data_IF_469487036142
#
_entry.id   IF_469487036142
#
_cell.length_a   1.000
_cell.length_b   1.000
_cell.length_c   1.000
_cell.angle_alpha   90.00
_cell.angle_beta   90.00
_cell.angle_gamma   90.00
#
_symmetry.space_group_name_H-M   'P 1'
#
loop_
_entity.id
_entity.type
_entity.pdbx_description
1 polymer ?
#
# COMPACT_ATOMS: atom_id res chain seq x y z
N UNK A 1 17.81 8.06 -4.57
CA UNK A 1 18.21 7.53 -3.28
C UNK A 1 18.73 5.49 -3.75
N UNK A 2 19.34 5.38 -2.94
CA UNK A 2 20.03 4.18 -2.78
C UNK A 2 19.00 3.28 -1.92
N UNK A 3 18.41 2.33 -2.47
CA UNK A 3 17.44 1.36 -1.22
C UNK A 3 17.83 -0.13 -1.71
N UNK A 4 18.84 -0.68 -0.47
CA UNK A 4 18.44 -2.46 -0.41
C UNK A 4 17.66 -3.24 0.32
N UNK A 5 17.20 -3.64 -0.72
CA UNK A 5 16.07 -5.19 -0.13
C UNK A 5 16.71 -5.99 0.42
N UNK A 6 16.43 -6.21 1.65
CA UNK A 6 16.83 -7.21 2.90
C UNK A 6 16.15 -8.71 2.52
N UNK A 7 14.89 -8.55 2.24
CA UNK A 7 14.10 -9.45 2.41
C UNK A 7 12.38 -9.58 1.93
N UNK A 8 11.82 -10.60 1.26
CA UNK A 8 10.57 -10.32 1.23
C UNK A 8 9.69 -10.86 2.57
N UNK A 9 8.98 -10.17 2.81
CA UNK A 9 8.05 -10.25 4.29
C UNK A 9 7.14 -11.61 4.07
N UNK A 10 6.51 -10.68 2.93
CA UNK A 10 4.88 -11.85 2.58
C UNK A 10 4.32 -10.99 1.86
N UNK A 11 2.66 -11.55 1.38
CA UNK A 11 1.88 -10.71 0.65
C UNK A 11 0.31 -10.63 1.54
N UNK A 12 0.02 -9.94 0.97
CA UNK A 12 -1.88 -9.69 1.30
C UNK A 12 -2.39 -9.20 0.03
N UNK A 13 -3.55 -10.04 -0.06
CA UNK A 13 -4.37 -9.88 -0.90
C UNK A 13 -5.43 -11.07 -1.69
N UNK A 14 -5.73 -11.03 -2.78
CA UNK A 14 -6.58 -12.40 -3.19
C UNK A 14 -6.25 -12.21 -4.77
N UNK A 15 -6.35 -13.40 -5.14
CA UNK A 15 -5.96 -14.02 -6.64
C UNK A 15 -7.61 -14.32 -7.15
N UNK A 16 -8.40 -13.74 -7.60
CA UNK A 16 -9.50 -14.38 -8.07
C UNK A 16 -9.20 -15.06 -9.62
N UNK A 17 -9.48 -16.61 -9.33
CA UNK A 17 -9.05 -16.84 -10.33
C UNK A 17 -10.71 -17.43 -11.05
N UNK A 18 -10.95 -16.98 -11.91
CA UNK A 18 -12.05 -17.60 -12.37
C UNK A 18 -12.26 -18.47 -13.55
N UNK A 19 -12.29 -19.64 -13.22
CA UNK A 19 -12.04 -21.24 -14.03
C UNK A 19 -12.71 -20.96 -15.56
N UNK A 20 -14.14 -20.42 -15.30
CA UNK A 20 -14.82 -21.20 -15.99
C UNK A 20 -16.01 -19.80 -16.69
N UNK A 21 -16.56 -19.68 -18.18
CA UNK A 21 -17.70 -19.03 -18.17
C UNK A 21 -18.32 -19.74 -19.52
N UNK A 22 -19.55 -20.02 -19.75
CA UNK A 22 -20.04 -20.77 -20.43
C UNK A 22 -21.45 -20.65 -20.55
N UNK A 23 -22.02 -21.23 -21.48
CA UNK A 23 -23.36 -20.33 -22.12
C UNK A 23 -23.92 -20.92 -23.40
N UNK A 24 -25.18 -20.33 -24.01
CA UNK A 24 -25.66 -20.48 -25.27
C UNK A 24 -25.69 -19.53 -25.77
N UNK A 25 -25.58 -19.69 -27.55
CA UNK A 25 -25.95 -18.86 -28.45
C UNK A 25 -27.24 -18.26 -29.05
N UNK A 26 -28.34 -19.02 -28.86
CA UNK A 26 -30.02 -18.38 -29.00
C UNK A 26 -30.04 -17.53 -27.71
N UNK A 27 -29.90 -17.58 -26.32
CA UNK A 27 -30.09 -16.96 -24.97
C UNK A 27 -29.01 -15.99 -24.97
N UNK A 28 -27.74 -15.82 -25.52
CA UNK A 28 -26.96 -14.21 -25.12
C UNK A 28 -26.31 -15.00 -23.67
N UNK A 29 -26.41 -15.88 -23.27
CA UNK A 29 -25.28 -16.30 -21.90
C UNK A 29 -23.70 -16.01 -22.78
N UNK A 30 -22.60 -15.55 -22.14
CA UNK A 30 -21.34 -15.34 -22.40
C UNK A 30 -20.29 -16.67 -22.65
N UNK A 31 -20.32 -17.08 -23.54
CA UNK A 31 -19.18 -18.41 -24.10
C UNK A 31 -17.68 -18.48 -24.92
N UNK A 32 -16.97 -19.51 -24.43
CA UNK A 32 -15.80 -20.10 -25.34
C UNK A 32 -14.51 -19.11 -24.57
N UNK A 33 -13.45 -20.18 -24.80
CA UNK A 33 -13.35 -21.43 -25.34
C UNK A 33 -14.02 -22.77 -24.52
N UNK A 34 -14.62 -23.85 -25.36
CA UNK A 34 -15.04 -24.99 -24.83
C UNK A 34 -13.90 -25.46 -23.86
N UNK A 35 -14.23 -25.97 -22.07
CA UNK A 35 -13.27 -26.42 -21.48
C UNK A 35 -12.49 -27.83 -21.80
N UNK A 36 -12.97 -28.35 -22.64
CA UNK A 36 -13.05 -29.74 -22.75
C UNK A 36 -12.34 -29.97 -24.45
N UNK A 37 -11.81 -29.12 -24.86
CA UNK A 37 -11.17 -28.90 -26.20
C UNK A 37 -10.05 -29.24 -25.77
N UNK A 38 -9.75 -30.41 -25.70
CA UNK A 38 -8.10 -31.06 -25.84
C UNK A 38 -7.02 -30.69 -26.79
N UNK A 39 -7.85 -30.32 -27.99
CA UNK A 39 -6.99 -30.16 -29.52
C UNK A 39 -6.17 -28.40 -28.99
N UNK A 40 -7.05 -27.60 -28.70
CA UNK A 40 -7.44 -26.31 -28.38
C UNK A 40 -7.01 -25.70 -27.10
N UNK A 41 -6.35 -26.30 -25.35
CA UNK A 41 -6.42 -26.15 -24.34
C UNK A 41 -6.20 -24.40 -24.21
N UNK A 42 -7.15 -23.36 -24.46
CA UNK A 42 -7.06 -21.87 -23.77
C UNK A 42 -7.02 -21.94 -22.26
N UNK A 43 -6.61 -21.05 -21.72
CA UNK A 43 -6.23 -20.40 -20.63
C UNK A 43 -7.14 -19.49 -20.50
N UNK A 44 -8.55 -19.86 -19.72
CA UNK A 44 -9.74 -19.17 -18.95
C UNK A 44 -9.54 -18.40 -17.70
N UNK A 45 -7.78 -18.08 -17.45
CA UNK A 45 -8.07 -17.85 -16.22
C UNK A 45 -7.80 -15.85 -16.31
N UNK A 46 -8.69 -15.54 -16.18
CA UNK A 46 -8.99 -13.60 -15.78
C UNK A 46 -8.57 -13.91 -14.30
N UNK A 47 -7.29 -13.31 -14.18
CA UNK A 47 -6.88 -13.69 -12.41
C UNK A 47 -6.62 -12.18 -12.12
N UNK A 48 -8.28 -12.03 -11.67
CA UNK A 48 -8.32 -10.82 -11.12
C UNK A 48 -8.57 -10.71 -9.42
N UNK A 49 -7.15 -9.70 -9.24
CA UNK A 49 -7.23 -9.73 -8.02
C UNK A 49 -5.82 -8.66 -7.85
N UNK A 50 -6.25 -8.04 -6.54
CA UNK A 50 -5.29 -7.01 -5.96
C UNK A 50 -4.53 -7.74 -4.96
N UNK A 51 -2.85 -7.04 -5.25
CA UNK A 51 -1.73 -8.06 -4.44
C UNK A 51 -1.35 -6.88 -3.96
N UNK A 52 -0.82 -6.90 -2.84
CA UNK A 52 0.61 -6.18 -2.01
C UNK A 52 1.56 -6.69 -1.39
N UNK A 53 2.66 -7.05 -2.22
CA UNK A 53 4.40 -7.63 -1.30
C UNK A 53 4.69 -6.73 -0.64
N UNK A 54 5.01 -7.22 0.85
CA UNK A 54 5.96 -6.25 1.31
C UNK A 54 7.59 -7.03 2.15
N UNK A 55 8.75 -6.02 1.86
CA UNK A 55 9.74 -6.41 1.76
C UNK A 55 10.34 -5.46 2.35
N UNK A 56 11.09 -6.25 3.66
CA UNK A 56 12.21 -5.47 4.52
C UNK A 56 13.34 -4.67 3.36
N UNK A 57 13.74 -3.62 3.73
CA UNK A 57 14.97 -2.92 3.36
C UNK A 57 15.46 -1.89 4.13
N UNK A 58 16.52 -1.42 3.62
CA UNK A 58 17.66 -0.48 4.42
C UNK A 58 18.18 0.65 3.42
N UNK A 59 17.88 1.66 3.96
CA UNK A 59 18.60 3.20 3.18
C UNK A 59 20.00 2.99 3.25
N UNK A 60 20.81 3.82 2.28
CA UNK A 60 21.75 3.30 2.23
C UNK A 60 22.67 4.34 3.62
N UNK A 61 21.72 4.81 4.44
CA UNK A 61 21.96 5.68 5.68
C UNK A 61 21.74 4.86 6.88
N UNK A 62 21.47 3.26 6.63
CA UNK A 62 20.93 2.27 7.98
C UNK A 62 19.61 2.41 8.40
N UNK A 63 18.66 3.47 7.84
CA UNK A 63 17.12 3.52 8.14
C UNK A 63 16.83 2.31 7.56
N UNK A 64 15.67 1.91 8.31
CA UNK A 64 15.03 0.40 8.02
C UNK A 64 13.77 1.05 7.46
N UNK A 65 13.72 0.48 6.29
CA UNK A 65 12.09 0.80 5.27
C UNK A 65 11.25 -0.61 5.16
N UNK A 66 9.90 -0.12 5.01
CA UNK A 66 8.78 -1.32 4.47
C UNK A 66 8.75 -0.77 3.17
N UNK A 67 8.87 -1.60 2.45
CA UNK A 67 8.31 -0.97 0.75
C UNK A 67 7.19 -2.25 0.51
N UNK A 68 6.69 -1.41 -0.41
CA UNK A 68 5.08 -2.31 -0.61
C UNK A 68 5.31 -1.91 -2.35
N UNK A 69 4.99 -3.31 -2.81
CA UNK A 69 4.80 -3.40 -4.48
C UNK A 69 3.34 -3.37 -4.27
N UNK A 70 2.54 -2.99 -4.80
CA UNK A 70 1.43 -3.58 -5.44
C UNK A 70 0.71 -3.90 -7.28
N UNK A 71 0.11 -4.79 -7.11
CA UNK A 71 -0.16 -5.13 -8.35
C UNK A 71 -0.68 -4.27 -9.07
N UNK A 72 -1.11 -4.34 -10.91
CA UNK A 72 -1.49 -3.44 -11.54
C UNK A 72 -3.17 -2.83 -11.18
N UNK A 73 -4.19 -4.25 -10.60
CA UNK A 73 -4.92 -3.86 -10.08
C UNK A 73 -5.41 -3.00 -8.76
N UNK A 74 -4.44 -3.20 -8.21
CA UNK A 74 -4.24 -2.23 -6.65
C UNK A 74 -3.46 -1.14 -6.69
N UNK A 75 -3.29 -0.19 -8.27
CA UNK A 75 -2.79 0.81 -8.58
C UNK A 75 -3.76 2.34 -7.58
N UNK A 76 -4.46 1.98 -7.29
CA UNK A 76 -6.01 2.38 -6.89
C UNK A 76 -5.91 2.43 -5.26
N UNK A 77 -5.59 1.48 -4.81
CA UNK A 77 -5.34 1.11 -3.42
C UNK A 77 -4.03 2.07 -3.01
N UNK A 78 -2.84 2.10 -4.03
CA UNK A 78 -1.75 2.71 -3.86
C UNK A 78 -1.85 4.14 -4.18
N UNK A 79 -2.89 4.57 -4.55
CA UNK A 79 -2.95 5.87 -4.60
C UNK A 79 -3.65 6.73 -3.59
N UNK A 80 -5.03 5.60 -3.17
CA UNK A 80 -5.42 5.91 -1.43
C UNK A 80 -4.42 6.29 -0.85
N UNK A 81 -3.64 5.23 -0.27
CA UNK A 81 -3.06 4.90 0.45
C UNK A 81 -1.69 6.26 0.90
N UNK A 82 -1.08 6.53 -0.24
CA UNK A 82 -0.33 7.63 -0.27
C UNK A 82 -1.19 8.62 -0.18
N UNK A 83 -2.50 9.40 -0.64
CA UNK A 83 -3.29 10.68 -0.22
C UNK A 83 -3.22 10.51 0.92
N UNK A 84 -3.78 9.34 1.93
CA UNK A 84 -4.10 8.89 3.38
C UNK A 84 -2.66 9.27 4.47
N UNK A 85 -1.51 9.28 3.94
CA UNK A 85 -0.31 9.45 3.92
C UNK A 85 0.24 10.46 4.20
N UNK A 86 0.17 11.32 2.88
CA UNK A 86 0.12 12.90 2.57
C UNK A 86 -0.58 13.23 3.37
N UNK A 87 -1.52 13.48 3.78
CA UNK A 87 -2.85 13.98 4.67
C UNK A 87 -2.26 13.68 6.47
N UNK A 88 -1.87 12.86 6.52
CA UNK A 88 -1.88 12.37 7.95
C UNK A 88 -0.25 13.06 8.16
N UNK A 89 0.67 13.18 7.44
CA UNK A 89 1.99 13.73 7.28
C UNK A 89 2.02 15.25 7.85
N UNK A 90 0.79 15.96 7.12
CA UNK A 90 0.55 17.53 6.98
C UNK A 90 0.50 17.56 8.21
N UNK A 91 -0.82 16.93 9.14
CA UNK A 91 -1.49 17.09 10.14
C UNK A 91 -0.36 17.03 11.55
N UNK A 92 0.61 15.93 11.20
CA UNK A 92 1.64 16.04 12.15
C UNK A 92 2.38 16.79 12.38
N UNK A 93 3.24 17.59 11.07
CA UNK A 93 3.78 18.41 11.07
C UNK A 93 3.31 19.48 11.57
N UNK A 94 2.01 19.93 10.93
CA UNK A 94 1.23 21.44 11.74
C UNK A 94 1.02 21.06 13.40
N UNK A 95 1.12 19.75 14.11
CA UNK A 95 1.11 19.35 15.40
C UNK A 95 2.23 20.04 16.10
N UNK A 96 2.98 19.57 15.15
CA UNK A 96 4.73 19.71 15.80
C UNK A 96 5.33 20.79 16.03
N UNK A 97 5.10 21.70 15.16
CA UNK A 97 4.97 23.37 14.81
C UNK A 97 4.81 23.92 16.50
N UNK A 98 2.99 23.34 16.79
CA UNK A 98 2.53 24.43 17.61
C UNK A 98 2.95 23.71 19.25
N UNK A 99 3.26 22.30 18.98
CA UNK A 99 3.99 21.99 19.83
C UNK A 99 5.85 22.60 20.15
N UNK A 100 6.46 23.18 19.39
CA UNK A 100 7.47 23.86 19.73
C UNK A 100 7.43 25.20 20.47
N UNK A 101 6.17 26.05 20.23
CA UNK A 101 5.97 27.50 20.09
C UNK A 101 5.59 27.41 21.36
N UNK A 102 5.24 26.51 22.44
CA UNK A 102 5.08 26.40 23.90
C UNK A 102 5.77 26.16 24.55
N UNK A 103 7.10 26.04 23.75
CA UNK A 103 8.34 25.77 25.00
C UNK A 103 9.71 27.36 25.47
N UNK A 104 9.08 28.27 25.41
CA UNK A 104 9.37 29.39 26.00
C UNK A 104 9.86 28.90 27.08
N UNK A 105 11.24 29.03 27.92
CA UNK A 105 11.88 28.78 29.31
C UNK A 105 11.21 29.59 29.88
N UNK A 106 10.25 29.44 30.95
CA UNK A 106 10.11 30.56 31.86
C UNK A 106 11.06 30.83 33.30
N UNK A 107 12.40 31.57 32.89
CA UNK A 107 13.25 31.79 33.75
C UNK A 107 12.29 32.94 34.86
N UNK A 108 12.50 32.03 35.68
CA UNK A 108 11.33 32.66 37.21
C UNK A 108 12.35 33.77 37.48
N UNK A 109 11.56 34.98 38.16
CA UNK A 109 12.32 35.88 38.28
C UNK A 109 13.04 35.79 39.55
N UNK A 110 14.38 36.56 39.68
CA UNK A 110 15.24 36.50 40.75
C UNK A 110 13.93 37.02 42.12
N UNK A 111 14.09 35.90 42.80
CA UNK A 111 13.85 36.46 44.52
C UNK A 111 14.58 37.15 44.70
N UNK A 112 14.11 38.45 44.63
CA UNK A 112 14.58 39.67 45.79
C UNK A 112 14.02 39.77 47.09
N UNK A 113 15.08 39.77 48.09
CA UNK A 113 14.61 39.65 48.96
C UNK A 113 13.66 40.51 49.70
N UNK A 114 12.51 40.29 50.55
CA UNK A 114 11.52 41.77 51.33
C UNK A 114 12.20 40.80 53.21
N UNK A 115 12.93 42.12 53.67
CA UNK A 115 13.26 42.26 54.57
C UNK A 115 11.87 42.65 54.93
#
# INVERSE_FOLDING_TARGET
SNVLIRSYIGSMGFTTQTDWVYAERDTGELVRPSPLDALNPTRTVEDSGATVRFFAAESREGARLLLKEYSSSAASLAAAERSAFERLLTIARARADVGADTRSPRVPPPFSQLV
#
